data_IF_327086237421
#
_entry.id   IF_327086237421
#
_cell.length_a   1.000
_cell.length_b   1.000
_cell.length_c   1.000
_cell.angle_alpha   90.00
_cell.angle_beta   90.00
_cell.angle_gamma   90.00
#
_symmetry.space_group_name_H-M   'P 1'
#
loop_
_entity.id
_entity.type
_entity.pdbx_description
1 polymer ?
#
# COMPACT_ATOMS: atom_id res chain seq x y z
N UNK A 1 -15.93 -18.29 -14.13
CA UNK A 1 -15.16 -17.35 -12.83
C UNK A 1 -15.30 -17.71 -11.23
N UNK A 2 -15.91 -18.75 -10.67
CA UNK A 2 -15.96 -18.94 -9.63
C UNK A 2 -14.56 -19.48 -9.54
N UNK A 3 -13.97 -20.54 -10.05
CA UNK A 3 -12.81 -21.91 -10.09
C UNK A 3 -11.69 -20.93 -10.05
N UNK A 4 -11.40 -19.45 -10.59
CA UNK A 4 -10.02 -18.65 -10.55
C UNK A 4 -10.52 -17.92 -9.05
N UNK A 5 -11.60 -17.81 -8.41
CA UNK A 5 -11.47 -16.69 -6.86
C UNK A 5 -11.35 -17.54 -5.89
N UNK A 6 -11.75 -18.91 -5.98
CA UNK A 6 -11.37 -20.31 -4.96
C UNK A 6 -10.38 -20.35 -5.38
N UNK A 7 -9.29 -20.30 -6.48
CA UNK A 7 -7.86 -20.66 -6.40
C UNK A 7 -7.32 -19.92 -5.91
N UNK A 8 -7.31 -18.32 -6.36
CA UNK A 8 -6.78 -17.15 -5.67
C UNK A 8 -6.89 -16.95 -4.18
N UNK A 9 -7.99 -17.62 -3.49
CA UNK A 9 -8.31 -17.67 -2.01
C UNK A 9 -7.31 -18.68 -1.59
N UNK A 10 -7.34 -19.59 -2.14
CA UNK A 10 -6.59 -20.63 -1.67
C UNK A 10 -4.74 -20.41 -1.39
N UNK A 11 -4.40 -20.11 -2.61
CA UNK A 11 -3.16 -19.45 -2.93
C UNK A 11 -3.07 -18.52 -1.99
N UNK A 12 -3.44 -17.91 -1.39
CA UNK A 12 -3.38 -16.23 -0.74
C UNK A 12 -3.44 -17.12 0.94
N UNK A 13 -4.15 -17.86 1.29
CA UNK A 13 -4.46 -18.65 2.37
C UNK A 13 -3.26 -19.85 2.37
N UNK A 14 -2.62 -20.21 2.21
CA UNK A 14 -1.20 -21.37 1.59
C UNK A 14 -0.05 -19.98 1.95
N UNK A 15 -0.04 -19.35 1.22
CA UNK A 15 1.14 -18.41 1.64
C UNK A 15 1.05 -17.51 2.51
N UNK A 16 -0.08 -17.22 3.28
CA UNK A 16 0.32 -16.44 4.74
C UNK A 16 0.21 -17.29 5.43
N UNK A 17 0.03 -18.83 5.63
CA UNK A 17 -0.06 -19.66 7.08
C UNK A 17 1.69 -20.49 6.93
N UNK A 18 1.54 -20.59 5.55
CA UNK A 18 3.26 -21.65 5.47
C UNK A 18 4.02 -20.41 4.54
N UNK A 19 5.62 -21.04 5.00
CA UNK A 19 6.62 -20.81 3.74
C UNK A 19 6.69 -21.90 2.79
N UNK A 20 5.99 -21.73 1.49
CA UNK A 20 6.42 -22.15 0.51
C UNK A 20 7.94 -21.38 -0.32
N UNK A 21 8.69 -22.81 -0.75
CA UNK A 21 9.97 -22.24 -1.70
C UNK A 21 10.07 -22.87 -3.07
N UNK A 22 8.94 -23.12 -3.79
CA UNK A 22 8.63 -23.75 -5.17
C UNK A 22 7.16 -24.03 -5.53
N UNK A 23 6.97 -24.12 -7.06
CA UNK A 23 5.53 -24.29 -7.32
C UNK A 23 5.18 -25.16 -7.26
N UNK A 24 6.02 -26.40 -7.53
CA UNK A 24 5.41 -27.97 -7.07
C UNK A 24 4.77 -28.16 -5.27
N UNK A 25 5.80 -27.15 -4.58
CA UNK A 25 5.22 -27.41 -3.69
C UNK A 25 3.63 -26.35 -3.33
N UNK A 26 3.40 -25.19 -3.61
CA UNK A 26 2.15 -24.59 -4.25
C UNK A 26 1.12 -26.05 -4.88
N UNK A 27 1.19 -26.50 -5.98
CA UNK A 27 0.32 -27.10 -6.77
C UNK A 27 0.02 -28.63 -5.70
N UNK A 28 1.01 -29.22 -4.93
CA UNK A 28 1.11 -30.15 -4.07
C UNK A 28 -0.55 -29.32 -2.86
N UNK A 29 -0.28 -28.21 -2.10
CA UNK A 29 -0.67 -28.02 -1.51
C UNK A 29 -2.32 -27.31 -2.06
N UNK A 30 -2.11 -27.02 -3.09
CA UNK A 30 -3.74 -26.67 -4.25
C UNK A 30 -4.70 -28.01 -4.25
N UNK A 31 -3.52 -29.34 -4.48
CA UNK A 31 -4.10 -30.29 -4.41
C UNK A 31 -4.78 -31.49 -3.17
N UNK A 32 -3.98 -31.17 -2.41
CA UNK A 32 -4.92 -31.21 -1.01
C UNK A 32 -5.65 -30.98 -0.34
N UNK A 33 -6.36 -29.44 -1.23
CA UNK A 33 -7.72 -28.81 -1.34
C UNK A 33 -9.03 -29.32 -2.05
N UNK A 34 -8.12 -30.02 -2.78
CA UNK A 34 -9.19 -30.29 -4.20
C UNK A 34 -8.81 -29.15 -5.40
N UNK A 35 -8.33 -28.30 -5.62
CA UNK A 35 -8.17 -27.69 -6.47
C UNK A 35 -6.99 -28.29 -6.96
N UNK A 36 -6.85 -28.64 -8.15
CA UNK A 36 -6.00 -29.10 -9.44
C UNK A 36 -5.27 -27.95 -10.11
N UNK A 37 -4.27 -27.26 -10.41
CA UNK A 37 -3.74 -26.49 -11.58
C UNK A 37 -2.54 -26.70 -12.01
N UNK A 38 -2.38 -26.48 -13.41
CA UNK A 38 -1.47 -26.49 -14.12
C UNK A 38 0.13 -25.81 -13.95
N UNK A 39 1.40 -25.82 -13.90
CA UNK A 39 2.14 -24.63 -13.80
C UNK A 39 2.01 -23.25 -14.73
N UNK A 40 1.69 -23.70 -15.86
CA UNK A 40 1.17 -22.06 -15.98
C UNK A 40 0.31 -21.10 -15.21
N UNK A 41 -0.68 -22.07 -15.25
CA UNK A 41 -1.97 -21.45 -14.72
C UNK A 41 -1.43 -20.92 -13.63
N UNK A 42 -0.61 -21.59 -12.40
CA UNK A 42 -0.34 -21.26 -11.35
C UNK A 42 0.71 -19.65 -11.72
N UNK A 43 1.21 -20.07 -12.31
CA UNK A 43 2.34 -18.72 -12.51
C UNK A 43 1.59 -17.75 -13.01
N UNK A 44 0.24 -17.83 -13.61
CA UNK A 44 -0.26 -16.71 -14.20
C UNK A 44 -1.30 -16.08 -13.12
N UNK A 45 -1.38 -17.07 -12.09
CA UNK A 45 -2.15 -16.59 -10.93
C UNK A 45 -1.23 -15.77 -9.75
N UNK A 46 -0.14 -15.96 -9.35
CA UNK A 46 1.05 -15.58 -8.73
C UNK A 46 1.49 -14.78 -9.65
N UNK A 47 1.13 -14.21 -11.11
CA UNK A 47 1.34 -12.60 -11.43
C UNK A 47 0.84 -12.27 -11.14
N UNK A 48 -0.57 -12.62 -11.23
CA UNK A 48 -1.87 -11.76 -10.74
C UNK A 48 -2.17 -11.01 -9.54
N UNK A 49 -1.82 -11.82 -8.58
CA UNK A 49 -2.00 -11.47 -7.29
C UNK A 49 -0.36 -10.64 -7.01
N UNK A 50 0.55 -10.50 -7.71
CA UNK A 50 1.78 -9.59 -7.74
C UNK A 50 2.47 -10.72 -6.32
N UNK A 51 1.90 -11.98 -6.01
CA UNK A 51 2.86 -12.54 -5.55
C UNK A 51 4.62 -13.20 -6.03
N UNK A 52 5.90 -12.56 -5.11
CA UNK A 52 7.12 -12.40 -5.77
C UNK A 52 7.72 -13.47 -4.82
N UNK A 53 8.18 -14.21 -5.55
CA UNK A 53 9.49 -15.56 -4.66
C UNK A 53 10.71 -14.37 -4.11
N UNK A 54 10.92 -14.77 -2.80
CA UNK A 54 11.89 -14.26 -2.47
C UNK A 54 13.36 -15.01 -2.07
N UNK A 55 14.30 -14.97 -2.58
CA UNK A 55 15.82 -15.47 -2.14
C UNK A 55 15.89 -15.65 -0.61
N UNK A 56 15.63 -16.68 0.02
CA UNK A 56 15.63 -17.09 1.24
C UNK A 56 14.46 -17.26 1.92
N UNK A 57 13.36 -16.51 1.46
CA UNK A 57 11.99 -16.26 2.42
C UNK A 57 10.64 -16.94 1.26
N UNK A 58 11.36 -17.57 0.33
CA UNK A 58 9.76 -18.19 -0.65
C UNK A 58 9.05 -17.37 -0.86
N UNK A 59 7.70 -17.50 -1.34
CA UNK A 59 6.55 -17.05 -1.77
C UNK A 59 5.78 -16.20 -1.12
N UNK A 60 5.98 -14.79 -1.09
CA UNK A 60 5.54 -13.89 -0.35
C UNK A 60 4.55 -12.66 -0.96
N UNK A 61 3.19 -13.17 -0.41
CA UNK A 61 2.28 -12.40 -0.66
C UNK A 61 2.28 -10.67 -1.23
N UNK A 62 1.81 -9.74 -2.13
CA UNK A 62 2.39 -8.95 -1.90
C UNK A 62 2.02 -8.37 -0.63
N UNK A 63 2.88 -7.82 0.14
CA UNK A 63 2.72 -6.91 1.69
C UNK A 63 2.08 -5.53 0.69
N UNK A 64 0.79 -5.36 1.02
CA UNK A 64 0.78 -4.05 1.38
C UNK A 64 2.17 -3.63 2.16
N UNK A 65 3.02 -2.96 1.39
CA UNK A 65 4.29 -3.04 1.70
C UNK A 65 4.64 -2.95 3.52
N UNK A 66 4.84 -3.80 4.18
CA UNK A 66 5.41 -3.42 5.72
C UNK A 66 6.10 -1.97 6.00
N UNK A 67 6.67 -1.44 4.81
CA UNK A 67 5.82 0.01 5.17
C UNK A 67 5.03 1.01 5.18
N UNK A 68 3.58 0.14 4.82
CA UNK A 68 2.69 0.50 4.74
C UNK A 68 1.60 0.00 5.95
N UNK A 69 1.98 -0.62 6.68
CA UNK A 69 1.24 -1.31 8.04
C UNK A 69 2.04 -0.89 9.33
N UNK A 70 3.56 -0.01 9.24
CA UNK A 70 3.51 0.76 9.85
C UNK A 70 3.37 2.42 9.40
N UNK A 71 1.97 3.01 9.40
CA UNK A 71 1.66 3.97 8.56
C UNK A 71 2.97 4.71 8.56
N UNK A 72 3.40 5.47 8.18
CA UNK A 72 4.37 6.40 8.14
C UNK A 72 4.29 7.27 9.55
N UNK A 73 5.19 6.67 10.25
CA UNK A 73 5.46 7.29 11.93
C UNK A 73 5.54 8.76 12.09
N UNK A 74 5.17 9.12 12.75
CA UNK A 74 5.56 10.47 13.12
C UNK A 74 6.66 10.88 13.18
N UNK A 75 8.01 9.94 13.29
CA UNK A 75 9.30 10.28 12.76
C UNK A 75 9.59 10.16 11.33
N UNK A 76 8.85 9.73 10.74
CA UNK A 76 9.05 9.87 9.06
C UNK A 76 8.87 11.16 8.51
N UNK A 77 7.96 12.03 8.86
CA UNK A 77 7.52 13.35 8.54
C UNK A 77 8.47 14.18 8.77
N UNK A 78 9.04 15.44 7.99
CA UNK A 78 10.18 16.22 8.19
C UNK A 78 8.85 17.65 8.34
N UNK A 79 8.53 18.20 7.99
CA UNK A 79 7.54 19.16 7.19
C UNK A 79 6.08 19.26 7.03
N UNK A 80 5.42 20.14 6.93
CA UNK A 80 4.01 20.29 6.24
C UNK A 80 3.86 21.73 6.14
N UNK A 81 3.54 22.47 4.78
CA UNK A 81 3.76 23.56 4.45
C UNK A 81 2.56 23.82 3.27
N UNK A 82 1.70 24.71 3.59
CA UNK A 82 0.57 25.37 2.44
C UNK A 82 0.99 26.44 1.53
N UNK A 83 0.69 26.11 0.38
CA UNK A 83 1.06 27.46 -0.24
C UNK A 83 -0.25 27.74 -1.29
N UNK A 84 -1.11 28.30 -1.56
CA UNK A 84 -2.21 28.74 -2.35
C UNK A 84 -2.96 27.52 -2.25
N UNK A 85 -3.37 26.61 -3.27
CA UNK A 85 -3.81 25.65 -3.72
C UNK A 85 -3.32 24.27 -3.33
N UNK A 86 -1.89 24.42 -3.02
CA UNK A 86 -0.77 23.10 -2.44
C UNK A 86 -0.56 23.12 -0.91
N UNK A 87 -1.01 21.61 -0.77
CA UNK A 87 0.02 21.80 0.64
C UNK A 87 1.55 20.74 0.38
N UNK A 88 2.56 20.59 0.71
CA UNK A 88 3.97 20.12 0.76
C UNK A 88 4.03 19.44 1.92
N UNK A 89 4.14 17.90 1.70
CA UNK A 89 4.37 17.28 2.98
C UNK A 89 6.10 16.33 2.39
N UNK A 90 7.35 16.90 3.34
CA UNK A 90 8.34 16.53 3.45
C UNK A 90 8.58 15.33 4.65
N UNK A 91 9.33 14.49 3.57
CA UNK A 91 9.21 12.82 4.08
C UNK A 91 10.77 12.60 4.28
N UNK A 92 11.25 11.67 5.24
CA UNK A 92 12.70 10.80 5.35
C UNK A 92 12.55 10.35 3.86
N UNK A 93 13.59 10.58 2.93
CA UNK A 93 13.34 9.38 1.71
C UNK A 93 13.26 8.30 1.67
N UNK A 94 12.15 7.71 1.23
CA UNK A 94 11.58 6.60 0.53
C UNK A 94 10.02 6.23 1.31
N UNK A 95 9.79 7.69 2.23
CA UNK A 95 8.40 7.63 2.37
C UNK A 95 7.49 8.71 1.88
N UNK A 96 7.63 9.41 1.01
CA UNK A 96 6.98 10.22 0.60
C UNK A 96 5.38 9.03 -0.31
N UNK A 97 5.79 8.27 -1.40
CA UNK A 97 4.46 7.47 -1.29
C UNK A 97 4.07 6.86 -0.87
N UNK A 98 4.59 6.52 0.43
CA UNK A 98 3.63 5.69 1.64
C UNK A 98 2.44 6.83 1.73
N UNK A 99 3.48 8.11 2.49
CA UNK A 99 2.04 9.32 2.80
C UNK A 99 0.79 9.58 2.07
N UNK A 100 1.52 9.76 0.45
CA UNK A 100 0.43 10.03 -0.47
C UNK A 100 -0.39 8.95 -1.06
N UNK A 101 -0.20 7.47 -0.76
CA UNK A 101 -1.13 6.62 -0.90
C UNK A 101 -2.22 6.32 0.12
N UNK A 102 -1.58 6.82 1.33
CA UNK A 102 -2.72 6.76 2.90
C UNK A 102 -3.48 7.65 2.71
N UNK A 103 -2.89 9.08 2.00
CA UNK A 103 -4.26 10.03 1.85
C UNK A 103 -5.17 9.19 0.97
N UNK A 104 -4.12 9.19 -0.21
CA UNK A 104 -5.32 8.69 -1.35
C UNK A 104 -6.27 7.68 -0.82
N UNK A 105 -6.36 6.64 -0.05
CA UNK A 105 -6.96 6.15 0.13
C UNK A 105 -8.27 6.20 1.63
N UNK A 106 -7.99 7.72 1.69
CA UNK A 106 -9.14 8.43 2.76
C UNK A 106 -9.80 9.31 1.64
N UNK A 107 -10.44 8.94 0.54
CA UNK A 107 -10.72 10.41 0.07
C UNK A 107 -11.53 11.32 0.85
N UNK A 108 -11.63 12.50 0.53
CA UNK A 108 -12.00 13.65 0.92
C UNK A 108 -12.37 14.76 0.29
N UNK A 109 -13.05 15.29 0.52
CA UNK A 109 -13.74 16.25 -0.36
C UNK A 109 -12.66 17.39 -0.67
N UNK A 110 -12.40 17.73 0.47
CA UNK A 110 -11.03 19.42 0.41
C UNK A 110 -9.46 18.62 -0.28
N UNK A 111 -9.51 17.44 -0.47
CA UNK A 111 -8.08 16.85 -1.18
C UNK A 111 -8.67 16.64 -2.57
N UNK A 112 -8.16 17.07 -3.64
CA UNK A 112 -8.40 16.43 -5.35
C UNK A 112 -7.58 15.19 -5.47
N UNK A 113 -6.26 15.42 -4.72
CA UNK A 113 -5.33 13.93 -4.99
C UNK A 113 -4.11 14.70 -4.66
N UNK A 114 -3.15 13.28 -4.82
CA UNK A 114 -1.99 14.06 -4.60
C UNK A 114 -0.45 13.41 -5.75
N UNK A 115 0.72 13.92 -5.29
CA UNK A 115 1.33 13.34 -5.88
C UNK A 115 3.11 12.77 -5.27
N UNK A 116 3.18 12.10 -5.10
CA UNK A 116 4.37 12.03 -4.53
C UNK A 116 6.01 11.28 -5.18
N UNK A 117 7.22 12.41 -5.01
CA UNK A 117 8.54 11.82 -5.46
C UNK A 117 9.03 10.86 -3.94
N UNK A 118 10.61 11.02 -3.86
CA UNK A 118 11.22 10.09 -2.89
C UNK A 118 10.76 10.63 -1.71
N UNK A 119 11.09 12.28 -1.38
CA UNK A 119 11.26 12.37 -0.02
C UNK A 119 9.62 13.80 -0.05
N UNK A 120 9.28 13.75 -0.81
CA UNK A 120 8.11 14.84 -0.97
C UNK A 120 6.89 14.73 -1.57
N UNK A 121 5.85 14.87 -0.88
CA UNK A 121 4.54 14.66 -1.39
C UNK A 121 3.57 15.90 -1.41
N UNK A 122 3.15 15.84 -2.93
CA UNK A 122 2.46 17.21 -3.14
C UNK A 122 0.71 17.05 -2.45
N UNK A 123 0.34 17.81 -2.14
CA UNK A 123 -1.49 17.40 -1.79
C UNK A 123 -2.07 18.81 -2.91
N UNK A 124 -3.01 18.49 -3.44
CA UNK A 124 -3.50 18.98 -4.40
C UNK A 124 -5.14 19.72 -3.99
N UNK A 125 -4.89 20.91 -3.47
CA UNK A 125 -6.71 20.99 -2.76
C UNK A 125 -7.27 21.36 -3.61
N UNK A 126 -8.85 21.10 -3.59
CA UNK A 126 -10.04 20.98 -3.97
C UNK A 126 -10.40 22.84 -3.91
N UNK A 127 -10.53 23.38 -5.28
CA UNK A 127 -10.91 24.79 -5.64
C UNK A 127 -11.71 25.26 -4.12
N UNK A 128 -12.00 26.04 -3.68
CA UNK A 128 -12.69 26.32 -2.70
C UNK A 128 -12.11 25.83 -1.06
N UNK A 129 -11.40 24.99 -0.77
CA UNK A 129 -11.16 24.45 0.35
C UNK A 129 -10.17 25.05 0.68
N UNK A 130 -9.93 24.95 2.28
CA UNK A 130 -8.88 25.71 3.39
C UNK A 130 -7.95 25.19 3.85
N UNK A 131 -6.93 25.73 3.91
CA UNK A 131 -5.46 24.77 4.39
C UNK A 131 -6.22 24.58 5.95
N UNK A 132 -6.97 24.74 6.69
CA UNK A 132 -7.86 24.14 8.04
C UNK A 132 -8.24 23.65 7.88
N UNK A 133 -9.58 23.19 6.80
CA UNK A 133 -9.82 21.46 6.31
C UNK A 133 -9.05 20.28 5.86
N UNK A 134 -8.06 20.86 5.07
CA UNK A 134 -7.12 19.94 5.05
C UNK A 134 -6.40 19.83 5.51
N UNK A 135 -5.84 19.89 6.61
CA UNK A 135 -5.12 19.93 7.89
C UNK A 135 -6.32 18.97 9.08
N UNK A 136 -7.43 18.97 9.37
CA UNK A 136 -8.04 18.30 9.65
C UNK A 136 -8.47 17.16 9.23
N UNK A 137 -8.55 16.82 7.69
CA UNK A 137 -8.42 15.48 7.55
C UNK A 137 -7.29 14.43 7.22
N UNK A 138 -5.91 15.54 7.09
CA UNK A 138 -4.57 15.10 7.03
C UNK A 138 -4.50 14.54 8.91
N UNK A 139 -4.65 14.94 9.88
CA UNK A 139 -4.96 14.90 11.03
C UNK A 139 -5.61 13.39 11.74
N UNK A 140 -6.90 13.14 10.91
CA UNK A 140 -7.47 12.01 10.70
C UNK A 140 -6.49 10.96 10.28
N UNK A 141 -5.58 10.47 9.49
CA UNK A 141 -4.91 9.84 8.30
C UNK A 141 -3.49 9.82 8.64
N UNK A 142 -2.76 10.78 9.44
CA UNK A 142 -1.74 10.91 10.14
C UNK A 142 -1.97 11.48 11.22
N UNK A 143 -1.36 10.71 12.75
CA UNK A 143 -1.35 11.23 13.72
C UNK A 143 0.00 12.00 14.02
N UNK A 144 -0.47 13.02 14.63
CA UNK A 144 0.43 14.10 14.98
C UNK A 144 1.31 15.29 13.98
N UNK A 145 0.35 14.91 12.53
CA UNK A 145 0.75 16.05 11.28
C UNK A 145 0.76 17.68 11.81
N UNK A 146 0.34 17.74 12.62
CA UNK A 146 0.03 19.11 13.28
C UNK A 146 1.30 19.64 13.88
N UNK A 147 1.69 18.83 14.53
CA UNK A 147 3.02 19.47 14.43
C UNK A 147 4.00 19.31 14.12
N UNK A 148 4.27 18.98 12.80
CA UNK A 148 5.40 19.13 11.85
C UNK A 148 4.43 20.34 10.46
N UNK A 149 3.56 21.13 10.96
CA UNK A 149 3.24 22.57 10.18
C UNK A 149 4.06 23.49 10.58
N UNK A 150 4.81 23.83 9.61
CA UNK A 150 5.43 25.48 9.25
C UNK A 150 4.75 26.23 8.60
N UNK A 151 4.41 27.33 9.83
CA UNK A 151 3.68 28.58 9.47
C UNK A 151 4.79 29.54 8.76
#
# INVERSE_FOLDING_TARGET
>A
MQHIQSRHKALIQIISQETIYSQEELQEKLRKQGITTTQATLSRDLKALRILKVPGEGYRLPQPTARFLTGPTPTSIVSLEFSGQLAVIKTQPGFAPAVASLIDHHPSRPILGTIAGDDTALIILRQGSTAAQVLEVLEKVIPDIKSHLII
#
